data_IF_689776898283
#
_entry.id   IF_689776898283
#
_cell.length_a   1.000
_cell.length_b   1.000
_cell.length_c   1.000
_cell.angle_alpha   90.00
_cell.angle_beta   90.00
_cell.angle_gamma   90.00
#
_symmetry.space_group_name_H-M   'P 1'
#
loop_
_entity.id
_entity.type
_entity.pdbx_description
1 polymer ?
#
# COMPACT_ATOMS: atom_id res chain seq x y z
N UNK A 1 -25.53 -54.48 64.86
CA UNK A 1 -26.94 -55.10 64.93
C UNK A 1 -27.53 -53.93 64.38
N UNK A 2 -27.83 -54.12 63.15
CA UNK A 2 -29.03 -55.22 62.48
C UNK A 2 -30.20 -54.21 62.48
N UNK A 3 -31.13 -54.39 61.87
CA UNK A 3 -32.33 -54.25 61.33
C UNK A 3 -33.33 -54.85 62.62
N UNK A 4 -34.90 -55.04 62.12
CA UNK A 4 -35.36 -54.94 60.82
C UNK A 4 -37.22 -54.39 60.89
N UNK A 5 -37.47 -53.95 59.49
CA UNK A 5 -38.78 -54.76 58.60
C UNK A 5 -40.22 -54.54 59.63
N UNK A 6 -41.55 -53.88 59.15
CA UNK A 6 -42.29 -54.53 58.12
C UNK A 6 -43.31 -54.18 58.56
N UNK A 7 -44.87 -54.85 58.27
CA UNK A 7 -45.38 -55.00 56.54
C UNK A 7 -46.65 -54.53 56.44
N UNK A 8 -46.94 -54.65 54.99
CA UNK A 8 -48.24 -53.68 54.37
C UNK A 8 -49.60 -54.75 54.58
N UNK A 9 -50.70 -53.88 54.06
CA UNK A 9 -51.78 -54.37 53.58
C UNK A 9 -52.18 -54.01 52.25
N UNK A 10 -52.83 -54.25 51.12
CA UNK A 10 -53.04 -54.14 50.11
C UNK A 10 -54.45 -53.59 49.62
N UNK A 11 -54.83 -52.76 48.70
CA UNK A 11 -56.22 -53.17 47.85
C UNK A 11 -56.18 -52.57 46.48
N UNK A 12 -57.09 -52.64 45.22
CA UNK A 12 -56.45 -53.51 44.18
C UNK A 12 -56.98 -52.65 43.12
N UNK A 13 -56.93 -53.65 41.93
CA UNK A 13 -56.18 -52.79 40.30
C UNK A 13 -57.19 -52.77 39.53
N UNK A 14 -57.20 -51.84 38.67
CA UNK A 14 -57.99 -51.70 38.09
C UNK A 14 -57.16 -51.46 36.02
N UNK A 15 -57.61 -51.95 34.81
CA UNK A 15 -57.25 -52.53 33.65
C UNK A 15 -56.68 -51.47 33.17
N UNK A 16 -55.20 -52.14 32.15
CA UNK A 16 -54.78 -51.29 31.64
C UNK A 16 -55.40 -50.75 30.05
N UNK A 17 -55.64 -49.41 29.75
CA UNK A 17 -55.88 -48.91 28.80
C UNK A 17 -54.42 -49.60 27.46
N UNK A 18 -54.45 -49.02 26.29
CA UNK A 18 -52.99 -48.95 25.31
C UNK A 18 -52.09 -48.04 25.60
N UNK A 19 -51.20 -48.05 26.45
CA UNK A 19 -50.21 -46.86 26.13
C UNK A 19 -50.08 -46.79 25.09
N UNK A 20 -49.20 -45.33 24.81
CA UNK A 20 -48.68 -44.59 23.01
C UNK A 20 -47.75 -45.15 23.50
N UNK A 21 -47.04 -45.44 22.27
CA UNK A 21 -45.52 -45.87 22.77
C UNK A 21 -44.98 -44.39 22.83
N UNK A 22 -44.03 -44.69 23.98
CA UNK A 22 -42.78 -43.46 24.24
C UNK A 22 -42.44 -42.94 23.08
N UNK A 23 -42.46 -41.38 22.55
CA UNK A 23 -41.32 -41.07 21.29
C UNK A 23 -40.26 -41.70 21.56
N UNK A 24 -39.15 -41.96 20.32
CA UNK A 24 -37.94 -42.55 20.42
C UNK A 24 -37.12 -41.75 21.11
N UNK A 25 -35.36 -41.42 21.77
CA UNK A 25 -34.83 -40.68 22.29
C UNK A 25 -34.59 -39.49 20.83
N UNK A 26 -34.65 -38.58 20.99
CA UNK A 26 -34.10 -37.52 20.00
C UNK A 26 -32.84 -37.70 19.42
N UNK A 27 -32.75 -38.14 18.46
CA UNK A 27 -31.40 -38.54 17.82
C UNK A 27 -30.95 -37.27 17.80
N UNK A 28 -29.78 -37.29 18.51
CA UNK A 28 -29.12 -35.98 18.90
C UNK A 28 -28.90 -35.17 17.77
N UNK A 29 -29.45 -33.80 17.33
CA UNK A 29 -28.88 -33.14 16.50
C UNK A 29 -27.68 -32.92 16.33
N UNK A 30 -26.82 -32.90 14.98
CA UNK A 30 -25.54 -32.56 15.07
C UNK A 30 -24.91 -30.89 15.56
N UNK A 31 -24.05 -30.94 16.79
CA UNK A 31 -23.73 -29.53 17.11
C UNK A 31 -23.36 -29.11 16.20
N UNK A 32 -24.35 -27.69 16.17
CA UNK A 32 -23.50 -26.83 15.13
C UNK A 32 -22.77 -26.36 15.58
N UNK A 33 -21.41 -27.04 15.54
CA UNK A 33 -20.13 -26.35 15.29
C UNK A 33 -20.21 -25.18 14.64
N UNK A 34 -19.91 -23.76 15.33
CA UNK A 34 -19.65 -22.45 14.96
C UNK A 34 -18.58 -22.77 13.99
N UNK A 35 -18.94 -21.68 12.97
CA UNK A 35 -18.02 -22.18 12.18
C UNK A 35 -16.50 -21.16 12.35
N UNK A 36 -15.37 -22.19 12.02
CA UNK A 36 -14.02 -22.27 12.61
C UNK A 36 -13.94 -20.34 12.67
N UNK A 37 -13.96 -19.71 14.13
CA UNK A 37 -13.53 -18.08 13.99
C UNK A 37 -12.70 -17.69 12.79
N UNK A 38 -12.95 -16.86 11.76
CA UNK A 38 -11.87 -16.85 10.58
C UNK A 38 -10.95 -16.37 11.47
N UNK A 39 -9.60 -16.59 11.40
CA UNK A 39 -8.24 -15.42 12.16
C UNK A 39 -8.94 -14.46 11.81
N UNK A 40 -9.34 -13.56 13.02
CA UNK A 40 -9.08 -12.17 12.85
C UNK A 40 -8.02 -11.34 12.09
N UNK A 41 -7.77 -11.05 11.34
CA UNK A 41 -6.82 -10.23 10.68
C UNK A 41 -7.07 -8.85 11.30
N UNK A 42 -5.61 -8.75 12.60
CA UNK A 42 -5.67 -7.79 13.53
C UNK A 42 -5.44 -6.41 12.41
N UNK A 43 -6.39 -5.51 13.12
CA UNK A 43 -5.97 -4.28 12.01
C UNK A 43 -5.01 -3.71 12.62
N UNK A 44 -4.00 -3.39 11.78
CA UNK A 44 -2.96 -2.48 11.85
C UNK A 44 -3.06 -1.12 12.02
N UNK A 45 -3.07 -0.63 13.05
CA UNK A 45 -3.38 1.03 12.64
C UNK A 45 -1.72 1.58 12.79
N UNK A 46 -0.72 1.02 13.66
CA UNK A 46 0.03 1.60 13.33
C UNK A 46 0.68 1.98 11.81
N UNK A 47 0.48 0.95 10.60
CA UNK A 47 0.40 1.29 9.19
C UNK A 47 -0.07 2.01 8.78
N UNK A 48 -1.37 2.24 8.86
CA UNK A 48 -1.91 4.00 8.63
C UNK A 48 -1.50 4.57 9.14
N UNK A 49 -1.18 4.76 10.83
CA UNK A 49 -0.38 5.81 11.30
C UNK A 49 0.71 6.71 10.72
N UNK A 50 1.97 5.31 9.82
CA UNK A 50 3.01 5.46 9.22
C UNK A 50 3.01 6.28 7.91
N UNK A 51 2.01 5.90 7.59
CA UNK A 51 1.73 6.57 5.93
C UNK A 51 0.64 7.97 6.20
N UNK A 52 0.22 7.92 7.45
CA UNK A 52 0.11 9.49 7.69
C UNK A 52 1.48 10.41 7.61
N UNK A 53 1.90 10.07 8.35
CA UNK A 53 3.54 10.20 8.42
C UNK A 53 4.38 10.66 7.09
N UNK A 54 4.07 9.52 6.41
CA UNK A 54 4.86 10.00 5.11
C UNK A 54 4.07 10.68 4.41
N UNK A 55 3.11 10.60 4.25
CA UNK A 55 2.01 11.51 3.08
C UNK A 55 2.18 13.17 3.43
N UNK A 56 2.50 13.68 4.36
CA UNK A 56 2.34 14.95 5.10
C UNK A 56 3.80 14.77 5.21
N UNK A 57 4.82 14.52 5.26
CA UNK A 57 6.24 15.02 5.41
C UNK A 57 6.29 14.95 3.87
N UNK A 58 6.07 14.46 2.41
CA UNK A 58 5.72 15.10 1.59
C UNK A 58 5.12 16.03 0.45
N UNK A 59 3.60 16.49 1.28
CA UNK A 59 3.31 17.45 1.19
C UNK A 59 3.86 18.36 1.93
N UNK A 60 4.32 18.57 3.08
CA UNK A 60 4.72 19.58 3.34
C UNK A 60 6.59 20.17 2.94
N UNK A 61 6.77 19.17 2.22
CA UNK A 61 7.98 19.44 1.77
C UNK A 61 7.58 20.23 -0.12
N UNK A 62 6.76 19.39 -0.55
CA UNK A 62 6.41 20.03 -1.92
C UNK A 62 5.43 21.66 -1.60
N UNK A 63 4.89 21.69 -0.33
CA UNK A 63 4.97 22.91 0.51
C UNK A 63 5.43 24.14 -0.08
N UNK A 64 7.06 23.86 0.23
CA UNK A 64 8.06 24.35 0.05
C UNK A 64 8.34 24.52 2.17
N UNK A 65 8.06 24.25 2.47
CA UNK A 65 8.28 24.29 4.06
C UNK A 65 9.93 24.08 4.77
N UNK A 66 10.63 25.37 4.85
CA UNK A 66 12.03 24.89 5.29
C UNK A 66 12.70 23.59 6.10
N UNK A 67 12.04 23.44 7.03
CA UNK A 67 12.52 22.50 8.13
C UNK A 67 12.02 21.22 7.37
N UNK A 68 11.49 20.76 6.35
CA UNK A 68 11.43 19.83 5.76
C UNK A 68 11.81 19.34 4.65
N UNK A 69 12.89 19.28 4.38
CA UNK A 69 13.93 19.45 3.38
C UNK A 69 13.98 17.91 2.55
N UNK A 70 14.00 16.94 3.19
CA UNK A 70 14.08 15.33 3.11
C UNK A 70 12.51 15.24 2.87
N UNK A 71 11.54 16.10 2.98
CA UNK A 71 9.98 14.85 3.15
C UNK A 71 9.73 14.85 2.03
N UNK A 72 10.65 14.12 0.66
CA UNK A 72 10.70 13.40 -0.34
C UNK A 72 10.53 11.85 -0.33
N UNK A 73 11.76 11.19 1.04
CA UNK A 73 12.03 10.41 1.38
C UNK A 73 10.37 9.74 2.12
N UNK A 74 9.63 9.97 2.32
CA UNK A 74 7.89 9.36 2.81
C UNK A 74 7.87 8.79 1.46
N UNK A 75 8.03 9.05 0.31
CA UNK A 75 8.08 8.10 -0.77
C UNK A 75 8.39 6.53 -0.82
N UNK A 76 10.00 6.50 0.32
CA UNK A 76 10.82 5.10 0.24
C UNK A 76 9.85 4.27 1.71
N UNK A 77 9.00 4.99 2.64
CA UNK A 77 8.40 4.64 3.43
C UNK A 77 7.23 4.17 2.96
N UNK A 78 6.55 4.40 1.96
CA UNK A 78 5.35 4.16 1.43
C UNK A 78 5.84 2.58 0.38
N UNK A 79 6.64 2.66 -0.26
CA UNK A 79 7.65 1.54 -0.94
C UNK A 79 7.87 0.16 -0.02
N UNK A 80 8.07 0.44 1.10
CA UNK A 80 8.73 -0.09 2.31
C UNK A 80 7.17 -0.99 2.47
N UNK A 81 6.01 -0.41 2.64
CA UNK A 81 4.70 -1.11 3.72
C UNK A 81 4.26 -1.88 2.35
N UNK A 82 4.30 -0.87 1.27
CA UNK A 82 3.85 -1.92 -0.51
C UNK A 82 4.14 -2.95 -0.63
N UNK A 83 5.59 -3.18 -0.52
CA UNK A 83 6.35 -4.62 -0.18
C UNK A 83 5.73 -5.27 0.98
N UNK A 84 5.77 -4.85 1.97
CA UNK A 84 5.25 -5.33 3.07
C UNK A 84 3.44 -6.34 2.84
N UNK A 85 3.03 -5.25 2.91
CA UNK A 85 1.16 -5.22 2.79
C UNK A 85 1.34 -6.11 1.37
N UNK A 86 1.70 -6.36 0.29
CA UNK A 86 1.69 -7.32 -0.70
C UNK A 86 1.86 -8.50 -0.81
N UNK A 87 3.14 -8.53 0.23
CA UNK A 87 4.07 -10.06 0.41
C UNK A 87 3.05 -10.65 1.10
N UNK A 88 2.54 -9.78 2.52
CA UNK A 88 1.55 -10.66 3.59
C UNK A 88 0.52 -11.13 2.49
N UNK A 89 -0.13 -10.62 2.04
CA UNK A 89 -1.43 -10.76 0.91
C UNK A 89 -1.04 -11.56 0.34
N UNK A 90 0.28 -12.09 -0.59
CA UNK A 90 0.21 -13.26 -1.58
C UNK A 90 0.47 -14.37 -0.83
N UNK A 91 1.14 -14.40 0.22
CA UNK A 91 2.06 -15.75 1.01
C UNK A 91 0.93 -15.97 1.80
N UNK A 92 -0.44 -15.30 1.98
CA UNK A 92 -1.32 -16.31 3.17
C UNK A 92 -2.45 -16.48 2.00
N UNK A 93 -2.02 -16.01 1.01
CA UNK A 93 -3.02 -16.74 -0.20
C UNK A 93 -2.22 -17.87 -0.70
N UNK A 94 -1.32 -17.87 -0.82
CA UNK A 94 -0.61 -19.15 -1.15
C UNK A 94 -0.56 -20.29 0.02
N UNK A 95 -0.40 -19.72 1.53
CA UNK A 95 -0.34 -20.66 2.49
C UNK A 95 -1.51 -21.31 2.55
N UNK A 96 -2.88 -20.82 2.23
CA UNK A 96 -4.49 -21.11 2.42
C UNK A 96 -4.74 -22.19 1.54
N UNK A 97 -3.80 -21.80 0.39
CA UNK A 97 -4.74 -22.14 -1.55
C UNK A 97 -3.54 -23.31 -2.13
N UNK A 98 -2.37 -22.86 -1.78
CA UNK A 98 -1.25 -23.89 -2.89
C UNK A 98 -1.05 -22.92 -3.68
N UNK A 99 -2.09 -21.78 -4.07
CA UNK A 99 -1.70 -20.88 -5.42
C UNK A 99 -1.96 -19.79 -4.84
N UNK A 100 -1.67 -18.73 -6.29
CA UNK A 100 -1.67 -16.95 -6.12
C UNK A 100 -2.89 -16.74 -7.40
N UNK A 101 -3.99 -16.76 -6.94
CA UNK A 101 -5.39 -15.98 -8.11
C UNK A 101 -4.86 -15.18 -8.61
N UNK A 102 -3.68 -14.76 -9.54
CA UNK A 102 -3.86 -13.70 -10.39
C UNK A 102 -4.67 -12.63 -10.85
N UNK A 103 -5.41 -13.08 -11.25
CA UNK A 103 -6.84 -12.61 -11.97
C UNK A 103 -7.23 -11.96 -11.02
N UNK A 104 -7.73 -12.15 -9.64
CA UNK A 104 -8.08 -11.79 -8.84
C UNK A 104 -7.37 -10.36 -7.80
N UNK A 105 -6.01 -10.96 -8.24
CA UNK A 105 -5.07 -9.98 -7.12
C UNK A 105 -5.08 -8.72 -8.20
N UNK A 106 -5.27 -8.75 -9.47
CA UNK A 106 -4.85 -7.65 -10.34
C UNK A 106 -6.01 -6.77 -10.14
N UNK A 107 -7.24 -7.97 -10.09
CA UNK A 107 -8.83 -7.26 -10.03
C UNK A 107 -9.12 -6.64 -8.82
N UNK A 108 -8.64 -6.88 -7.54
CA UNK A 108 -8.90 -5.94 -6.21
C UNK A 108 -7.83 -4.95 -6.26
N UNK A 109 -6.63 -5.09 -7.15
CA UNK A 109 -5.68 -3.70 -6.96
C UNK A 109 -6.33 -2.66 -8.27
N UNK A 110 -6.66 -3.16 -9.43
CA UNK A 110 -7.76 -2.25 -10.45
C UNK A 110 -8.89 -1.55 -9.78
N UNK A 111 -9.74 -2.20 -9.01
CA UNK A 111 -11.02 -1.80 -8.25
C UNK A 111 -10.50 -0.70 -6.93
N UNK A 112 -8.62 -0.77 -6.24
CA UNK A 112 -8.12 0.34 -5.48
C UNK A 112 -8.07 1.00 -6.00
N UNK A 113 -7.56 1.26 -6.86
CA UNK A 113 -6.49 2.48 -7.28
C UNK A 113 -6.34 3.26 -8.69
N UNK A 114 -7.06 2.78 -9.50
CA UNK A 114 -7.78 3.15 -10.74
C UNK A 114 -8.83 4.26 -11.03
N UNK A 115 -9.47 4.14 -10.38
CA UNK A 115 -10.51 4.80 -10.23
C UNK A 115 -10.14 6.18 -9.40
N UNK A 116 -9.49 6.36 -8.44
CA UNK A 116 -8.83 7.18 -7.95
C UNK A 116 -7.69 8.65 -8.90
N UNK A 117 -7.12 7.56 -9.53
CA UNK A 117 -5.92 8.09 -10.61
C UNK A 117 -6.41 8.80 -11.65
N UNK A 118 -7.45 7.97 -12.24
CA UNK A 118 -8.10 8.39 -13.42
C UNK A 118 -9.14 9.80 -13.07
N UNK A 119 -9.46 9.72 -11.88
CA UNK A 119 -10.66 11.14 -11.73
C UNK A 119 -9.38 12.23 -11.48
N UNK A 120 -8.27 11.59 -11.11
CA UNK A 120 -7.49 13.08 -10.77
C UNK A 120 -6.44 13.35 -12.63
N UNK A 121 -5.98 12.52 -12.99
CA UNK A 121 -5.87 12.38 -14.72
C UNK A 121 -6.20 12.84 -15.71
N UNK A 122 -7.73 12.81 -15.45
CA UNK A 122 -8.66 13.94 -15.86
C UNK A 122 -9.13 15.08 -15.55
N UNK A 123 -9.10 15.31 -14.30
CA UNK A 123 -8.75 16.72 -13.65
C UNK A 123 -7.31 17.09 -14.23
N UNK A 124 -6.63 16.72 -13.88
CA UNK A 124 -5.27 17.34 -14.31
C UNK A 124 -5.22 18.13 -15.81
N UNK A 125 -5.73 16.78 -16.78
CA UNK A 125 -5.87 17.27 -18.34
C UNK A 125 -6.73 18.23 -18.16
N UNK A 126 -7.81 18.65 -17.55
CA UNK A 126 -9.16 19.70 -17.74
C UNK A 126 -7.90 20.73 -17.21
N UNK A 127 -7.64 20.43 -15.90
CA UNK A 127 -7.14 22.17 -15.74
C UNK A 127 -5.74 22.29 -16.88
N UNK A 128 -4.57 21.30 -16.99
CA UNK A 128 -3.65 21.79 -18.08
C UNK A 128 -4.76 22.36 -19.27
N UNK A 129 -5.73 22.05 -20.21
CA UNK A 129 -6.21 22.61 -21.04
C UNK A 129 -6.62 23.96 -20.66
N UNK A 130 -7.25 24.11 -19.55
CA UNK A 130 -7.58 25.58 -19.43
C UNK A 130 -6.55 26.66 -18.99
N UNK A 131 -5.42 25.96 -18.52
CA UNK A 131 -4.68 26.68 -17.22
C UNK A 131 -3.29 27.00 -18.46
N UNK A 132 -2.66 25.76 -18.43
CA UNK A 132 -1.15 25.76 -19.02
C UNK A 132 -1.33 26.19 -20.32
N UNK A 133 0.03 26.94 -20.28
CA UNK A 133 0.78 27.24 -22.39
C UNK A 133 0.73 26.09 -22.88
N UNK A 134 0.04 26.40 -24.30
CA UNK A 134 -0.34 25.17 -25.61
C UNK A 134 1.32 24.60 -25.62
N UNK A 135 2.28 25.43 -25.81
CA UNK A 135 3.41 24.45 -25.99
C UNK A 135 4.06 23.68 -25.12
N UNK A 136 3.48 23.26 -23.75
CA UNK A 136 3.69 22.53 -22.89
C UNK A 136 2.47 21.48 -23.17
N UNK A 137 1.39 21.46 -23.78
CA UNK A 137 0.02 20.84 -23.36
C UNK A 137 0.85 19.33 -24.20
N UNK A 138 1.86 19.09 -25.44
CA UNK A 138 2.12 17.72 -25.92
C UNK A 138 3.21 17.12 -25.16
N UNK A 139 4.02 17.58 -24.10
CA UNK A 139 4.89 16.97 -23.20
C UNK A 139 3.89 15.98 -21.88
N UNK A 140 2.95 17.29 -21.49
CA UNK A 140 2.00 17.00 -20.76
C UNK A 140 0.95 16.14 -20.49
N UNK A 141 0.38 15.96 -22.13
CA UNK A 141 -0.03 15.01 -22.56
C UNK A 141 0.32 13.45 -22.67
N UNK A 142 1.99 13.79 -23.04
CA UNK A 142 2.73 12.65 -23.06
C UNK A 142 2.78 11.59 -21.87
N UNK A 143 2.90 12.49 -20.70
CA UNK A 143 2.95 12.58 -19.25
C UNK A 143 2.14 11.23 -18.55
N UNK A 144 0.78 12.12 -19.46
CA UNK A 144 -0.41 11.52 -18.55
C UNK A 144 -1.04 9.98 -19.55
N UNK A 145 -0.65 9.74 -20.27
CA UNK A 145 -0.31 8.85 -20.83
C UNK A 145 0.64 7.97 -20.62
N UNK A 146 1.95 8.37 -20.41
CA UNK A 146 3.01 7.34 -19.27
C UNK A 146 2.39 7.04 -17.68
N UNK A 147 1.60 8.07 -17.59
CA UNK A 147 0.79 7.87 -16.19
C UNK A 147 -0.27 6.62 -15.74
N UNK A 148 -0.71 6.71 -16.82
CA UNK A 148 -1.97 5.43 -17.61
C UNK A 148 -1.06 4.42 -17.62
N UNK A 149 0.21 4.10 -18.60
CA UNK A 149 0.34 2.60 -18.50
C UNK A 149 1.54 2.63 -17.37
N UNK A 150 1.55 3.48 -16.55
CA UNK A 150 2.71 3.13 -15.14
C UNK A 150 4.03 3.01 -15.60
N UNK A 151 4.00 3.96 -16.92
CA UNK A 151 5.55 4.26 -17.56
C UNK A 151 6.53 5.70 -17.09
N UNK A 152 5.47 6.05 -16.63
CA UNK A 152 6.19 7.84 -16.60
C UNK A 152 7.47 8.27 -15.62
N UNK A 153 7.77 6.90 -14.47
CA UNK A 153 8.79 7.07 -13.83
C UNK A 153 10.50 6.68 -15.44
N UNK A 154 9.91 5.88 -16.08
CA UNK A 154 10.95 5.75 -16.90
C UNK A 154 11.07 6.93 -18.13
N UNK A 155 10.03 7.33 -18.58
CA UNK A 155 9.90 8.72 -18.93
C UNK A 155 10.47 9.93 -18.45
N UNK A 156 10.28 9.92 -17.30
CA UNK A 156 11.06 10.91 -16.49
C UNK A 156 12.62 10.57 -16.35
N UNK A 157 12.79 9.65 -15.40
CA UNK A 157 14.43 9.03 -16.13
C UNK A 157 15.22 9.57 -16.96
N UNK A 158 14.46 9.10 -18.34
CA UNK A 158 15.16 10.39 -19.64
C UNK A 158 15.00 11.20 -19.49
N UNK A 159 13.80 12.06 -19.11
CA UNK A 159 14.15 14.14 -19.41
C UNK A 159 15.11 14.16 -18.76
N UNK A 160 15.54 13.02 -17.63
CA UNK A 160 16.64 13.99 -16.30
C UNK A 160 18.11 13.80 -16.73
N UNK A 161 17.88 12.94 -17.32
CA UNK A 161 19.27 12.76 -18.31
C UNK A 161 20.12 13.92 -18.53
N UNK A 162 18.99 14.82 -18.74
CA UNK A 162 19.46 16.26 -19.90
C UNK A 162 18.04 17.34 -18.93
N UNK A 163 18.68 17.70 -17.90
CA UNK A 163 17.17 18.61 -17.03
C UNK A 163 17.16 19.42 -17.96
N UNK A 164 16.14 20.26 -17.92
CA UNK A 164 16.14 21.87 -18.13
C UNK A 164 15.56 22.60 -17.30
N UNK A 165 16.06 23.51 -16.46
CA UNK A 165 15.98 24.03 -14.89
C UNK A 165 14.88 25.35 -14.88
N UNK A 166 14.56 25.66 -16.77
CA UNK A 166 13.34 26.44 -16.78
C UNK A 166 12.35 26.26 -16.93
N UNK A 167 12.16 24.54 -17.45
CA UNK A 167 10.86 23.87 -17.89
C UNK A 167 10.01 23.27 -15.93
N UNK A 168 8.95 24.39 -16.09
CA UNK A 168 8.12 23.63 -14.40
C UNK A 168 7.93 22.21 -14.70
N UNK A 169 8.19 21.36 -13.45
CA UNK A 169 7.85 20.19 -12.96
C UNK A 169 6.35 19.81 -14.34
N UNK A 170 6.02 18.29 -14.75
CA UNK A 170 4.64 18.06 -15.09
C UNK A 170 3.57 18.19 -13.48
N UNK A 171 2.48 18.85 -13.67
CA UNK A 171 1.63 18.46 -12.90
C UNK A 171 1.14 16.86 -12.47
N UNK A 172 1.69 15.89 -13.45
CA UNK A 172 1.38 14.45 -12.91
C UNK A 172 2.30 13.75 -12.38
N UNK A 173 3.74 14.73 -12.23
CA UNK A 173 5.16 13.85 -12.01
C UNK A 173 5.21 12.97 -11.26
N UNK A 174 4.48 13.27 -9.87
CA UNK A 174 4.18 12.74 -8.79
C UNK A 174 3.94 11.16 -8.92
N UNK A 175 3.13 10.85 -9.89
CA UNK A 175 3.07 9.39 -10.61
C UNK A 175 4.07 8.59 -11.19
N UNK A 176 5.43 8.89 -11.22
CA UNK A 176 6.53 8.02 -10.77
C UNK A 176 6.74 7.18 -9.67
N UNK A 177 6.17 7.49 -8.86
CA UNK A 177 6.49 6.71 -7.77
C UNK A 177 4.83 5.42 -7.95
N UNK A 178 3.86 6.15 -8.09
CA UNK A 178 3.23 4.63 -8.51
C UNK A 178 3.32 3.77 -9.29
N UNK A 179 3.68 4.16 -10.47
CA UNK A 179 5.00 3.56 -11.52
C UNK A 179 5.38 2.25 -10.74
N UNK A 180 6.45 2.78 -10.08
CA UNK A 180 7.25 1.74 -9.70
C UNK A 180 6.67 0.83 -8.95
N UNK A 181 5.72 1.40 -7.70
CA UNK A 181 5.11 0.82 -7.31
C UNK A 181 3.84 -0.48 -8.27
N UNK A 182 3.65 -0.27 -8.89
CA UNK A 182 2.33 -1.10 -10.09
C UNK A 182 3.55 -1.86 -10.55
N UNK A 183 4.55 -1.42 -10.94
CA UNK A 183 5.42 -2.34 -11.50
C UNK A 183 6.03 -3.61 -11.18
N UNK A 184 6.50 -3.26 -9.67
CA UNK A 184 6.57 -4.61 -8.52
C UNK A 184 5.35 -5.33 -8.17
N UNK A 185 4.32 -4.62 -8.12
CA UNK A 185 3.09 -5.54 -8.26
C UNK A 185 2.54 -6.31 -9.39
N UNK A 186 2.97 -6.31 -10.40
CA UNK A 186 3.11 -6.86 -11.74
C UNK A 186 3.77 -8.35 -11.40
N UNK A 187 4.96 -7.31 -11.01
CA UNK A 187 6.47 -8.74 -11.29
C UNK A 187 6.49 -9.86 -10.10
N UNK A 188 5.91 -9.20 -8.93
CA UNK A 188 6.16 -9.86 -7.67
C UNK A 188 5.35 -11.36 -7.43
N UNK A 189 3.93 -11.09 -7.71
CA UNK A 189 3.41 -12.42 -7.50
C UNK A 189 3.98 -13.74 -8.54
N UNK A 190 4.26 -13.38 -9.84
CA UNK A 190 5.11 -14.08 -10.97
C UNK A 190 6.51 -14.14 -10.14
N UNK A 191 7.29 -13.89 -9.63
CA UNK A 191 8.24 -14.02 -8.57
C UNK A 191 7.81 -15.17 -7.30
N UNK A 192 7.07 -14.90 -6.90
CA UNK A 192 6.43 -16.07 -5.89
C UNK A 192 6.22 -17.49 -6.78
N UNK A 193 5.41 -17.28 -7.81
CA UNK A 193 4.50 -18.44 -8.89
C UNK A 193 5.97 -19.17 -9.30
N UNK A 194 7.02 -18.66 -9.32
CA UNK A 194 8.48 -19.15 -10.03
C UNK A 194 9.20 -19.48 -8.68
N UNK A 195 9.01 -19.65 -7.61
CA UNK A 195 9.98 -19.38 -6.49
C UNK A 195 9.16 -21.20 -5.96
N UNK A 196 7.75 -21.13 -6.37
CA UNK A 196 6.61 -22.10 -5.80
C UNK A 196 7.40 -23.65 -6.67
N UNK A 197 7.66 -22.76 -7.74
CA UNK A 197 7.63 -23.69 -9.53
C UNK A 197 9.29 -24.52 -8.80
N UNK A 198 10.15 -23.34 -8.68
CA UNK A 198 11.06 -23.71 -8.69
C UNK A 198 11.42 -25.00 -7.26
N UNK A 199 10.71 -24.28 -5.95
CA UNK A 199 10.60 -25.24 -4.56
C UNK A 199 9.87 -26.41 -5.18
N UNK A 200 9.03 -26.78 -5.87
CA UNK A 200 8.53 -28.20 -5.82
C UNK A 200 9.45 -29.04 -6.98
N UNK A 201 10.35 -28.71 -7.96
CA UNK A 201 10.91 -29.12 -8.77
C UNK A 201 12.15 -29.59 -8.07
N UNK A 202 12.83 -28.91 -7.23
CA UNK A 202 13.98 -28.85 -6.38
C UNK A 202 13.66 -30.07 -4.81
N UNK A 203 12.71 -29.87 -4.25
CA UNK A 203 12.38 -30.73 -3.39
C UNK A 203 12.74 -29.99 -2.27
N UNK A 204 13.55 -28.38 -2.76
CA UNK A 204 13.54 -27.42 -1.79
C UNK A 204 12.59 -26.76 -0.68
N UNK A 205 12.61 -26.24 0.13
CA UNK A 205 11.13 -25.12 0.67
C UNK A 205 11.15 -24.19 0.28
N UNK A 206 10.47 -23.73 -0.07
CA UNK A 206 9.95 -22.47 -0.95
C UNK A 206 9.89 -21.17 0.26
N UNK A 207 10.18 -20.89 1.81
CA UNK A 207 10.80 -19.83 2.36
C UNK A 207 12.40 -19.66 1.95
N UNK A 208 12.85 -20.50 2.17
CA UNK A 208 14.49 -20.30 1.74
C UNK A 208 15.04 -20.09 0.06
N UNK A 209 13.76 -20.52 -0.63
CA UNK A 209 14.20 -20.08 -2.50
C UNK A 209 14.07 -18.86 -2.58
N UNK A 210 12.71 -18.10 -1.95
CA UNK A 210 11.79 -16.93 -2.33
C UNK A 210 12.94 -15.63 -1.30
N UNK A 211 13.16 -16.42 0.01
CA UNK A 211 14.13 -15.38 0.80
C UNK A 211 15.98 -15.10 -0.11
N UNK A 212 16.16 -16.33 -0.53
CA UNK A 212 17.18 -15.93 -1.33
C UNK A 212 16.97 -15.47 -3.00
N UNK A 213 15.93 -15.68 -3.57
CA UNK A 213 15.94 -14.37 -5.01
C UNK A 213 15.29 -13.05 -4.19
N UNK A 214 14.73 -12.81 -3.06
CA UNK A 214 14.23 -11.95 -2.79
C UNK A 214 15.63 -11.05 -2.20
N UNK A 215 16.63 -11.94 -1.68
CA UNK A 215 17.90 -11.41 -0.98
C UNK A 215 18.81 -10.63 -2.17
N UNK A 216 18.53 -11.69 -2.97
CA UNK A 216 19.25 -11.43 -4.32
C UNK A 216 19.06 -10.15 -5.01
N UNK A 217 17.32 -9.87 -5.13
CA UNK A 217 16.81 -9.11 -6.31
C UNK A 217 16.92 -7.35 -5.39
N UNK A 218 17.14 -7.57 -3.69
CA UNK A 218 17.19 -6.44 -3.05
C UNK A 218 18.62 -5.91 -3.32
N UNK A 219 19.75 -6.74 -3.14
CA UNK A 219 21.30 -6.53 -3.09
C UNK A 219 21.51 -6.45 -4.71
N UNK A 220 21.48 -6.62 -5.54
CA UNK A 220 21.33 -6.45 -6.67
C UNK A 220 20.97 -4.36 -6.97
N UNK A 221 19.24 -4.37 -6.67
CA UNK A 221 19.28 -3.06 -7.01
C UNK A 221 19.81 -2.07 -6.15
N UNK A 222 20.09 -2.30 -4.81
CA UNK A 222 20.56 -2.00 -3.79
C UNK A 222 22.14 -1.28 -4.27
N UNK A 223 23.21 -1.79 -4.65
CA UNK A 223 24.11 -2.21 -5.55
C UNK A 223 23.67 -1.23 -6.68
N UNK A 224 23.25 -1.12 -7.59
CA UNK A 224 22.80 -0.13 -8.65
C UNK A 224 22.22 0.68 -8.12
N UNK A 225 21.99 1.06 -7.27
CA UNK A 225 21.06 2.38 -6.85
C UNK A 225 21.84 2.90 -6.20
N UNK A 226 23.41 2.99 -5.70
CA UNK A 226 24.62 3.17 -5.02
C UNK A 226 25.46 3.64 -6.39
N UNK A 227 25.47 2.19 -7.23
CA UNK A 227 26.50 3.14 -7.98
C UNK A 227 26.18 4.36 -9.40
N UNK A 228 25.03 3.88 -9.38
CA UNK A 228 24.49 4.89 -10.59
C UNK A 228 23.89 6.26 -10.03
N UNK A 229 23.46 6.43 -8.72
CA UNK A 229 23.60 7.67 -7.86
C UNK A 229 24.62 8.59 -7.92
N UNK A 230 25.77 8.11 -7.98
CA UNK A 230 26.82 8.89 -7.82
C UNK A 230 27.44 9.53 -9.45
N UNK A 231 26.68 8.74 -10.67
CA UNK A 231 27.07 9.56 -11.87
C UNK A 231 25.53 10.31 -12.65
N UNK A 232 24.25 9.75 -11.73
CA UNK A 232 23.01 9.81 -12.52
C UNK A 232 22.08 9.71 -11.45
N UNK A 233 21.85 11.28 -10.61
CA UNK A 233 21.22 11.01 -9.50
C UNK A 233 19.96 11.30 -9.68
N UNK A 234 19.30 12.26 -10.23
CA UNK A 234 18.50 12.80 -11.22
C UNK A 234 17.35 11.11 -11.96
N UNK A 235 18.20 10.36 -12.81
CA UNK A 235 17.73 9.31 -13.47
C UNK A 235 17.63 8.09 -12.39
N UNK A 236 18.31 8.04 -11.63
CA UNK A 236 18.12 7.21 -10.79
C UNK A 236 17.10 7.01 -9.29
N UNK A 237 16.45 8.49 -9.44
CA UNK A 237 15.43 8.65 -8.30
C UNK A 237 14.50 8.44 -9.13
N UNK A 238 13.85 8.41 -10.62
CA UNK A 238 12.91 7.99 -10.91
C UNK A 238 13.05 6.15 -11.53
N UNK A 239 13.89 5.82 -11.31
CA UNK A 239 14.03 4.31 -12.11
C UNK A 239 13.89 3.05 -11.52
N UNK A 240 12.81 2.30 -11.81
CA UNK A 240 12.04 1.26 -10.69
C UNK A 240 13.48 0.19 -10.50
N UNK A 241 14.83 0.02 -11.11
CA UNK A 241 15.78 -1.03 -10.89
C UNK A 241 16.86 -0.19 -9.96
N UNK A 242 16.53 1.08 -9.58
CA UNK A 242 17.21 1.42 -8.37
C UNK A 242 16.37 1.72 -6.94
N UNK A 243 15.40 1.47 -6.88
CA UNK A 243 14.36 1.54 -6.07
C UNK A 243 13.69 0.66 -5.46
N UNK A 244 13.45 -0.53 -5.93
CA UNK A 244 12.74 -1.69 -5.94
C UNK A 244 13.45 -2.56 -4.72
N UNK A 245 14.50 -2.71 -4.46
CA UNK A 245 15.10 -3.12 -3.33
C UNK A 245 14.23 -1.79 -1.64
N UNK A 246 14.18 -0.91 -2.11
CA UNK A 246 13.30 -0.66 -0.62
C UNK A 246 11.86 -1.48 -0.57
N UNK A 247 11.05 -1.77 -1.96
CA UNK A 247 10.06 -2.83 -1.86
C UNK A 247 10.41 -4.06 -0.97
N UNK A 248 11.51 -4.52 -1.44
CA UNK A 248 11.99 -5.46 -1.53
C UNK A 248 12.03 -5.75 0.34
N UNK A 249 12.81 -5.16 0.73
CA UNK A 249 12.80 -4.56 2.49
C UNK A 249 11.56 -4.81 3.19
N UNK A 250 10.77 -4.62 2.62
CA UNK A 250 8.95 -4.76 3.14
C UNK A 250 8.96 -6.36 2.85
N UNK A 251 8.90 -6.81 1.92
CA UNK A 251 8.91 -8.01 1.30
C UNK A 251 9.73 -9.31 2.64
N UNK A 252 10.83 -9.02 2.80
CA UNK A 252 11.42 -9.43 3.86
C UNK A 252 10.85 -9.20 5.22
N UNK A 253 10.37 -8.10 5.54
CA UNK A 253 9.78 -8.08 6.76
C UNK A 253 8.50 -9.24 7.07
N UNK A 254 7.75 -9.07 5.71
CA UNK A 254 6.39 -10.01 6.06
C UNK A 254 7.02 -11.35 5.83
N UNK A 255 7.78 -11.63 5.26
CA UNK A 255 8.31 -13.54 5.63
C UNK A 255 9.14 -13.68 6.64
N UNK A 256 9.32 -13.15 7.31
CA UNK A 256 9.89 -13.07 9.15
C UNK A 256 8.61 -12.65 9.95
N UNK A 257 7.48 -12.34 9.60
CA UNK A 257 6.62 -12.20 10.70
C UNK A 257 6.84 -12.62 11.83
N UNK A 258 6.76 -13.88 12.11
CA UNK A 258 7.00 -15.19 12.78
C UNK A 258 8.22 -15.09 13.44
N UNK A 259 9.63 -14.51 13.08
CA UNK A 259 10.29 -14.14 13.73
C UNK A 259 10.45 -12.59 14.24
N UNK A 260 10.01 -11.40 14.01
CA UNK A 260 9.28 -10.31 14.39
C UNK A 260 8.63 -10.69 16.01
N UNK A 261 7.45 -11.10 15.69
CA UNK A 261 6.62 -11.66 17.12
C UNK A 261 6.89 -12.23 17.78
N UNK A 262 8.40 -12.66 17.80
CA UNK A 262 8.96 -12.99 18.96
C UNK A 262 10.20 -12.31 19.92
N UNK A 263 10.45 -10.86 19.14
CA UNK A 263 11.09 -10.27 19.48
C UNK A 263 11.15 -9.83 21.39
N UNK A 264 12.15 -9.89 22.45
CA UNK A 264 11.40 -9.08 23.25
C UNK A 264 10.54 -7.49 23.46
N UNK A 265 9.73 -7.57 24.40
CA UNK A 265 8.83 -6.33 24.20
C UNK A 265 9.89 -4.65 24.67
N UNK A 266 11.09 -4.89 25.81
CA UNK A 266 12.13 -3.76 25.34
C UNK A 266 12.50 -3.71 23.77
N UNK A 267 12.91 -4.59 23.02
CA UNK A 267 13.91 -4.58 21.84
C UNK A 267 12.80 -4.07 21.03
N UNK A 268 11.83 -4.26 20.83
CA UNK A 268 10.30 -4.08 20.03
C UNK A 268 10.46 -2.65 20.02
N UNK A 269 10.21 -2.04 21.45
CA UNK A 269 9.62 -0.76 21.71
C UNK A 269 11.02 0.14 21.04
N UNK A 270 12.74 0.02 21.50
CA UNK A 270 13.15 0.56 21.46
C UNK A 270 13.90 0.88 20.00
N UNK A 271 13.41 -0.48 19.05
CA UNK A 271 13.44 -0.85 17.83
C UNK A 271 12.22 0.20 16.97
N UNK A 272 10.74 0.04 17.06
CA UNK A 272 10.21 0.87 16.53
C UNK A 272 10.27 2.43 16.66
N UNK A 273 10.38 2.80 17.96
CA UNK A 273 11.41 4.40 18.29
C UNK A 273 12.21 4.90 17.25
N UNK A 274 13.48 3.88 17.65
CA UNK A 274 14.52 4.00 16.01
C UNK A 274 14.09 4.19 15.10
N UNK A 275 13.07 2.93 14.50
CA UNK A 275 12.95 3.48 12.95
C UNK A 275 11.98 4.29 12.72
N UNK A 276 11.02 5.07 13.51
CA UNK A 276 10.50 6.51 13.74
C UNK A 276 11.40 7.29 13.41
N UNK A 277 11.91 7.23 14.37
CA UNK A 277 13.24 8.64 14.58
C UNK A 277 14.28 8.34 12.97
N UNK A 278 14.70 7.65 12.91
CA UNK A 278 14.86 7.48 11.59
C UNK A 278 14.00 7.85 10.54
N UNK A 279 12.95 7.45 9.55
CA UNK A 279 11.93 8.17 9.22
C UNK A 279 12.03 9.86 9.34
N UNK A 280 12.37 10.35 10.46
CA UNK A 280 11.73 11.46 10.79
C UNK A 280 13.44 12.54 10.75
N UNK A 281 14.04 11.75 10.70
CA UNK A 281 15.69 12.57 10.40
C UNK A 281 15.76 12.61 9.12
N UNK A 282 15.53 11.44 8.68
CA UNK A 282 15.63 11.80 6.94
C UNK A 282 14.65 13.14 6.29
N UNK A 283 13.76 12.86 6.91
CA UNK A 283 12.49 13.80 6.54
C UNK A 283 12.94 15.44 6.89
N UNK A 284 13.53 15.40 7.91
CA UNK A 284 14.01 16.76 8.85
C UNK A 284 15.61 17.67 7.96
N UNK A 285 16.12 16.83 8.05
CA UNK A 285 17.59 16.99 7.60
C UNK A 285 18.26 16.73 6.15
N UNK A 286 17.76 15.68 5.65
CA UNK A 286 17.86 15.52 4.43
C UNK A 286 17.60 16.12 3.28
N UNK A 287 18.68 16.26 1.91
CA UNK A 287 17.87 17.66 1.33
C UNK A 287 18.35 16.83 -0.03
N UNK A 288 17.87 17.50 -1.14
CA UNK A 288 17.83 16.83 -2.79
C UNK A 288 19.09 17.21 -3.11
N UNK A 289 20.53 17.37 -2.72
CA UNK A 289 21.89 17.47 -2.88
C UNK A 289 22.72 16.57 -2.35
N UNK A 290 22.07 15.70 -1.42
CA UNK A 290 22.32 14.34 -0.87
C UNK A 290 22.61 13.38 -2.23
N UNK A 291 23.33 12.73 -1.90
CA UNK A 291 23.20 11.05 -2.95
C UNK A 291 22.09 10.23 -2.75
N UNK A 292 21.23 10.57 -3.08
CA UNK A 292 19.67 10.17 -2.83
C UNK A 292 18.85 9.63 -4.12
N UNK A 293 18.15 8.46 -4.65
CA UNK A 293 18.43 7.64 -3.20
C UNK A 293 19.95 7.16 -2.93
N UNK A 294 20.60 6.49 -3.69
CA UNK A 294 22.09 5.55 -3.19
C UNK A 294 21.77 4.87 -1.77
N UNK A 295 22.91 5.07 -1.44
CA UNK A 295 22.80 4.48 0.45
C UNK A 295 22.04 4.83 1.00
N UNK A 296 22.08 6.31 0.88
CA UNK A 296 21.00 7.34 1.90
C UNK A 296 19.52 7.20 2.18
N UNK A 297 19.21 6.51 0.87
CA UNK A 297 17.88 5.91 1.18
C UNK A 297 17.54 4.74 2.05
N UNK A 298 18.80 3.93 2.39
CA UNK A 298 18.73 2.70 3.78
C UNK A 298 18.49 3.21 5.28
N UNK A 299 18.37 4.79 5.20
CA UNK A 299 17.59 5.17 6.78
C UNK A 299 16.38 5.04 6.48
N UNK A 300 15.64 5.98 5.44
CA UNK A 300 14.41 5.77 5.56
C UNK A 300 13.76 4.49 5.59
N UNK A 301 14.36 3.98 4.51
CA UNK A 301 13.65 2.05 4.83
C UNK A 301 13.85 1.29 5.71
N UNK A 302 15.10 1.53 6.12
CA UNK A 302 15.34 0.24 7.18
C UNK A 302 14.49 0.97 8.44
N UNK A 303 14.50 2.53 8.85
CA UNK A 303 13.56 3.00 9.75
C UNK A 303 12.03 2.49 9.60
N UNK A 304 11.54 2.52 8.24
CA UNK A 304 10.36 2.10 7.99
C UNK A 304 10.48 0.46 8.75
N UNK A 305 10.93 -0.31 8.34
CA UNK A 305 10.90 -1.56 7.82
C UNK A 305 11.16 -2.03 9.58
N UNK A 306 12.08 -1.11 10.43
CA UNK A 306 12.17 -1.25 12.01
C UNK A 306 10.62 -1.21 12.75
N UNK A 307 9.78 -0.21 12.38
CA UNK A 307 8.71 0.29 13.04
C UNK A 307 7.63 -0.78 12.36
N UNK A 308 7.76 -1.30 11.50
CA UNK A 308 6.51 -2.73 10.70
C UNK A 308 7.04 -3.53 11.68
N UNK A 309 8.08 -4.20 11.73
CA UNK A 309 8.73 -5.13 12.49
C UNK A 309 8.37 -5.00 13.99
N UNK A 310 9.02 -4.06 14.87
CA UNK A 310 8.71 -3.61 15.95
C UNK A 310 7.03 -4.13 16.09
N UNK A 311 6.02 -3.45 15.68
CA UNK A 311 4.54 -3.59 15.49
C UNK A 311 3.92 -5.33 15.57
N UNK A 312 4.75 -6.00 15.14
CA UNK A 312 5.17 -7.86 15.01
C UNK A 312 5.03 -7.94 16.41
N UNK A 313 5.80 -7.28 17.10
CA UNK A 313 5.57 -7.89 18.42
C UNK A 313 4.86 -6.96 19.78
N UNK A 314 4.63 -6.07 19.32
CA UNK A 314 3.90 -4.64 20.28
C UNK A 314 2.94 -4.90 20.32
N UNK A 315 1.88 -4.82 21.09
CA UNK A 315 0.71 -4.99 20.66
C UNK A 315 -0.25 -3.69 21.32
N UNK A 316 0.84 -3.20 22.14
CA UNK A 316 0.81 -1.84 23.44
C UNK A 316 1.83 -1.45 24.14
N UNK A 317 1.84 -0.14 23.88
CA UNK A 317 3.08 0.59 24.93
C UNK A 317 4.31 0.84 23.93
N UNK A 318 4.63 0.95 22.81
CA UNK A 318 5.55 1.23 21.87
C UNK A 318 5.12 2.43 21.19
N UNK A 319 6.09 2.40 19.70
CA UNK A 319 5.82 3.68 18.94
C UNK A 319 4.35 3.62 18.49
N UNK A 320 4.06 2.00 17.91
CA UNK A 320 2.16 1.64 17.87
C UNK A 320 1.09 2.33 18.49
N UNK A 321 1.32 2.24 19.19
CA UNK A 321 0.63 3.61 20.38
C UNK A 321 -0.17 5.03 19.91
N UNK A 322 1.51 5.89 19.50
CA UNK A 322 1.27 6.61 18.65
C UNK A 322 0.96 7.15 17.05
N UNK A 323 1.54 6.07 16.58
CA UNK A 323 0.74 5.79 15.00
C UNK A 323 -0.70 5.73 15.00
N UNK A 324 -1.24 4.31 16.31
CA UNK A 324 -2.39 3.87 16.29
C UNK A 324 -3.65 4.86 16.58
N UNK A 325 -2.96 6.15 17.18
CA UNK A 325 -4.27 7.04 17.23
C UNK A 325 -5.11 7.56 16.04
N UNK A 326 -6.69 7.96 16.75
CA UNK A 326 -7.66 8.43 15.89
C UNK A 326 -6.83 8.92 14.82
N UNK A 327 -6.32 10.12 14.79
CA UNK A 327 -5.54 11.40 13.73
C UNK A 327 -5.05 10.89 12.60
N UNK A 328 -4.28 9.90 13.09
CA UNK A 328 -3.03 9.28 12.12
C UNK A 328 -3.83 8.26 11.22
N UNK A 329 -4.63 7.54 12.27
CA UNK A 329 -5.16 6.97 11.15
C UNK A 329 -6.18 6.92 10.06
N UNK A 330 -6.96 8.24 10.11
CA UNK A 330 -7.64 9.03 9.59
C UNK A 330 -6.80 9.54 8.42
N UNK A 331 -5.69 10.59 8.32
CA UNK A 331 -5.20 10.61 7.61
C UNK A 331 -4.36 9.47 6.62
N UNK A 332 -4.13 8.85 7.37
CA UNK A 332 -3.10 7.19 6.90
C UNK A 332 -4.36 6.47 5.85
N UNK A 333 -5.69 6.40 6.31
CA UNK A 333 -6.49 6.07 5.30
C UNK A 333 -6.76 6.65 4.20
N UNK A 334 -6.54 8.04 4.03
CA UNK A 334 -6.79 9.34 2.80
C UNK A 334 -5.46 9.42 1.78
N UNK A 335 -4.53 8.56 3.01
CA UNK A 335 -3.20 9.01 2.28
C UNK A 335 -2.35 8.77 0.44
N UNK A 336 -3.58 7.86 0.04
CA UNK A 336 -3.57 7.94 -1.57
C UNK A 336 -3.65 8.86 -2.32
N UNK A 337 -5.17 8.96 -1.33
CA UNK A 337 -5.49 10.33 -2.12
C UNK A 337 -5.62 11.45 -2.46
N UNK A 338 -4.81 11.81 -0.80
CA UNK A 338 -4.12 12.87 -0.75
C UNK A 338 -2.85 13.18 -1.01
N UNK A 339 -2.27 12.10 -1.83
CA UNK A 339 -1.08 12.13 -2.33
C UNK A 339 -1.17 11.97 -4.26
N UNK A 340 -2.81 11.89 -5.00
CA UNK A 340 -3.03 11.86 -5.37
C UNK A 340 -2.89 13.56 -5.94
N UNK A 341 -4.06 14.19 -4.92
CA UNK A 341 -4.35 15.80 -5.18
C UNK A 341 -3.26 16.45 -5.02
N UNK A 342 -2.64 16.94 -4.24
CA UNK A 342 -1.92 17.46 -3.87
C UNK A 342 -0.78 18.58 -4.61
N UNK A 343 -0.53 17.37 -5.58
CA UNK A 343 0.88 17.42 -6.45
C UNK A 343 0.19 18.58 -7.97
N UNK A 344 -0.82 17.87 -8.25
CA UNK A 344 -1.26 18.78 -9.79
C UNK A 344 -1.28 20.53 -9.33
N UNK A 345 -2.40 20.24 -8.12
CA UNK A 345 -2.59 21.41 -7.53
C UNK A 345 -1.43 22.51 -7.49
N UNK A 346 -0.33 22.22 -6.58
CA UNK A 346 0.90 22.40 -6.23
C UNK A 346 1.44 23.12 -7.90
N UNK A 347 1.68 22.32 -8.62
CA UNK A 347 2.35 22.67 -10.18
C UNK A 347 1.76 23.02 -11.29
N UNK A 348 0.39 22.52 -10.87
CA UNK A 348 -0.64 23.97 -11.71
C UNK A 348 -0.55 25.47 -11.15
N UNK A 349 -0.58 25.77 -9.88
CA UNK A 349 -0.87 26.86 -8.95
C UNK A 349 0.64 27.80 -9.32
N UNK A 350 1.76 26.56 -9.29
CA UNK A 350 3.36 27.45 -9.50
C UNK A 350 3.58 27.64 -10.89
N UNK A 351 2.98 27.08 -12.15
CA UNK A 351 2.55 27.72 -13.47
C UNK A 351 2.15 28.69 -13.19
N UNK A 352 0.83 29.45 -12.90
CA UNK A 352 0.52 31.03 -12.81
C UNK A 352 0.86 31.91 -11.84
N UNK A 353 1.20 31.73 -11.05
CA UNK A 353 1.89 32.78 -9.42
C UNK A 353 3.46 32.54 -9.44
N UNK A 354 4.08 31.65 -10.63
CA UNK A 354 5.54 31.36 -10.26
C UNK A 354 6.13 30.28 -8.90
N UNK A 355 7.14 30.50 -8.62
CA UNK A 355 7.63 29.71 -7.38
C UNK A 355 6.91 29.98 -6.31
N UNK A 356 6.29 29.01 -5.53
CA UNK A 356 5.01 29.93 -4.45
C UNK A 356 5.67 30.05 -2.90
N UNK A 357 5.40 30.66 -2.07
CA UNK A 357 6.06 31.37 -1.00
C UNK A 357 5.51 29.84 -0.07
N UNK A 358 5.69 29.45 1.07
CA UNK A 358 5.92 28.22 2.01
C UNK A 358 3.87 28.57 2.08
N UNK A 359 3.59 29.88 2.47
CA UNK A 359 2.23 29.95 3.11
C UNK A 359 0.97 29.52 2.01
N UNK A 360 1.95 30.04 0.86
CA UNK A 360 0.82 29.94 0.00
C UNK A 360 0.99 28.10 -0.74
N UNK A 361 2.06 27.36 -0.64
CA UNK A 361 2.03 26.01 -0.94
C UNK A 361 1.02 25.32 0.20
N UNK A 362 1.25 25.78 1.36
CA UNK A 362 0.43 25.22 2.81
C UNK A 362 -1.13 25.50 1.90
N UNK A 363 -1.36 26.60 1.80
CA UNK A 363 -2.75 26.77 1.69
C UNK A 363 -3.42 26.11 0.66
N UNK A 364 -3.07 25.82 -0.63
CA UNK A 364 -2.65 25.02 -1.80
C UNK A 364 -2.73 23.22 -1.42
N UNK A 365 -2.03 23.17 -0.52
CA UNK A 365 -2.26 22.00 0.57
C UNK A 365 -3.12 21.87 1.15
N UNK A 366 -3.98 22.33 1.68
CA UNK A 366 -5.06 22.61 2.38
C UNK A 366 -6.36 22.79 1.81
N UNK A 367 -6.18 23.10 0.72
CA UNK A 367 -7.51 23.17 -0.27
C UNK A 367 -7.28 22.03 -1.18
N UNK A 368 -6.34 21.31 -1.23
CA UNK A 368 -6.41 19.54 -2.02
C UNK A 368 -6.72 19.02 -1.01
N UNK A 369 -6.85 18.72 -0.09
CA UNK A 369 -7.38 17.85 1.06
C UNK A 369 -9.15 17.72 1.02
N UNK A 370 -9.99 18.45 0.49
CA UNK A 370 -11.38 18.79 -0.03
C UNK A 370 -11.30 17.64 -1.22
N UNK A 371 -11.16 18.01 -2.56
CA UNK A 371 -11.26 17.07 -3.31
C UNK A 371 -10.79 15.73 -3.23
N UNK A 372 -9.60 15.41 -2.34
CA UNK A 372 -8.88 14.40 -1.70
C UNK A 372 -10.12 13.35 -1.42
N UNK A 373 -10.59 13.96 -0.29
CA UNK A 373 -11.76 13.67 0.35
C UNK A 373 -12.80 12.74 0.06
N UNK A 374 -13.43 13.99 -1.07
CA UNK A 374 -14.80 13.86 -2.23
C UNK A 374 -14.08 12.55 -2.83
N UNK A 375 -13.02 12.62 -3.36
CA UNK A 375 -12.72 10.97 -4.16
C UNK A 375 -12.76 10.23 -3.50
N UNK A 376 -12.19 9.85 -2.01
CA UNK A 376 -12.03 8.57 -1.53
C UNK A 376 -13.09 8.29 -1.45
N UNK A 377 -14.34 9.37 -0.46
CA UNK A 377 -16.01 9.20 0.08
C UNK A 377 -16.40 8.38 -1.11
N UNK A 378 -16.76 8.72 -2.57
CA UNK A 378 -17.52 9.49 -3.42
C UNK A 378 -17.43 8.36 -4.81
N UNK A 379 -15.48 8.13 -4.97
CA UNK A 379 -15.23 7.50 -6.12
C UNK A 379 -14.58 5.73 -5.30
N UNK A 380 -13.45 6.01 -4.69
CA UNK A 380 -12.87 5.10 -4.35
C UNK A 380 -13.42 4.00 -3.39
N UNK A 381 -14.09 4.35 -2.52
CA UNK A 381 -15.07 3.42 -1.57
C UNK A 381 -16.05 2.91 -2.06
N UNK A 382 -16.69 3.69 -2.21
CA UNK A 382 -18.23 3.15 -3.35
C UNK A 382 -17.51 1.49 -4.44
N UNK A 383 -16.42 2.13 -5.09
CA UNK A 383 -15.89 0.85 -6.06
C UNK A 383 -15.50 -0.43 -5.08
N UNK A 384 -14.95 0.16 -4.31
CA UNK A 384 -14.03 -0.64 -3.56
C UNK A 384 -14.04 -1.72 -2.71
N UNK A 385 -15.77 -0.89 -2.25
CA UNK A 385 -16.37 -2.20 -1.25
C UNK A 385 -17.88 -2.48 -1.81
N UNK A 386 -17.79 -1.71 -3.25
CA UNK A 386 -19.28 -2.99 -4.21
C UNK A 386 -19.16 -4.08 -3.82
N UNK A 387 -19.92 -5.10 -3.60
CA UNK A 387 -20.28 -6.45 -3.71
C UNK A 387 -20.30 -6.61 -5.08
N UNK A 388 -21.21 -6.35 -6.44
CA UNK A 388 -21.27 -6.60 -7.32
C UNK A 388 -19.92 -6.85 -7.96
N UNK A 389 -19.09 -5.26 -7.98
CA UNK A 389 -17.40 -5.48 -8.85
C UNK A 389 -16.42 -6.12 -7.75
N UNK A 390 -16.57 -6.41 -6.86
CA UNK A 390 -15.79 -7.50 -5.58
C UNK A 390 -16.06 -8.96 -6.10
N UNK A 391 -16.97 -9.74 -7.02
CA UNK A 391 -17.65 -10.66 -7.16
C UNK A 391 -17.35 -11.21 -8.80
N UNK A 392 -17.04 -9.97 -9.55
CA UNK A 392 -17.10 -10.14 -10.77
C UNK A 392 -15.34 -9.62 -11.15
N UNK A 393 -14.39 -10.60 -11.04
CA UNK A 393 -12.79 -10.10 -11.84
C UNK A 393 -13.30 -8.90 -12.71
N UNK A 394 -13.97 -10.12 -13.94
CA UNK A 394 -14.02 -9.01 -14.93
C UNK A 394 -14.62 -7.54 -15.15
N UNK A 395 -15.43 -7.45 -14.17
CA UNK A 395 -15.81 -6.06 -13.76
C UNK A 395 -14.93 -5.26 -13.14
N UNK A 396 -14.40 -5.71 -12.17
CA UNK A 396 -13.50 -4.75 -11.90
C UNK A 396 -12.34 -4.52 -13.02
N UNK A 397 -11.37 -5.64 -13.59
CA UNK A 397 -11.18 -5.41 -14.59
C UNK A 397 -11.42 -4.10 -15.73
N UNK A 398 -12.91 -4.34 -16.44
CA UNK A 398 -13.45 -3.79 -17.19
C UNK A 398 -13.72 -1.90 -16.85
N UNK A 399 -14.44 -2.13 -15.52
CA UNK A 399 -14.17 -0.83 -14.92
C UNK A 399 -12.53 -0.19 -15.23
N UNK A 400 -11.51 -0.67 -14.73
CA UNK A 400 -10.57 -0.42 -14.81
C UNK A 400 -10.15 0.32 -15.57
N UNK A 401 -9.96 -1.09 -17.11
CA UNK A 401 -9.73 -0.37 -18.31
C UNK A 401 -10.09 0.72 -19.16
N UNK A 402 -11.79 0.75 -18.70
CA UNK A 402 -12.81 2.35 -19.58
C UNK A 402 -11.79 3.41 -18.64
N UNK A 403 -10.92 3.71 -17.05
CA UNK A 403 -11.18 4.51 -16.28
C UNK A 403 -9.99 4.75 -17.14
N UNK A 404 -8.83 3.73 -17.22
CA UNK A 404 -7.57 3.73 -18.21
C UNK A 404 -7.64 4.52 -19.64
N UNK A 405 -8.60 3.87 -20.19
CA UNK A 405 -8.62 4.25 -21.67
C UNK A 405 -8.79 5.86 -21.61
N UNK A 406 -9.88 6.49 -20.46
CA UNK A 406 -10.28 8.14 -20.25
C UNK A 406 -9.13 8.61 -19.93
N UNK A 407 -8.45 8.19 -19.13
CA UNK A 407 -7.07 9.05 -18.94
C UNK A 407 -6.03 9.18 -20.21
N UNK A 408 -6.06 8.19 -21.10
CA UNK A 408 -5.28 7.77 -21.96
C UNK A 408 -6.09 9.06 -22.78
N UNK A 409 -7.04 9.37 -23.61
CA UNK A 409 -7.73 9.76 -24.38
C UNK A 409 -7.45 11.17 -24.21
N UNK A 410 -7.64 11.61 -22.53
CA UNK A 410 -7.25 12.90 -22.24
C UNK A 410 -6.38 13.56 -22.61
N UNK A 411 -5.11 12.70 -22.72
CA UNK A 411 -3.50 12.84 -22.64
C UNK A 411 -3.40 12.93 -24.35
N UNK A 412 -4.03 12.26 -25.10
CA UNK A 412 -3.68 11.78 -26.45
C UNK A 412 -4.75 13.20 -26.94
N UNK A 413 -5.62 13.71 -26.50
CA UNK A 413 -6.01 14.63 -26.87
C UNK A 413 -5.32 15.92 -27.01
N UNK A 414 -4.87 16.29 -25.58
CA UNK A 414 -3.59 17.27 -25.78
C UNK A 414 -2.23 16.88 -26.39
N UNK A 415 -1.94 15.87 -26.66
CA UNK A 415 -0.95 15.45 -27.68
C UNK A 415 -1.04 16.31 -28.87
N UNK A 416 -2.51 16.19 -29.65
CA UNK A 416 -3.17 16.51 -30.73
C UNK A 416 -3.14 17.93 -31.14
N UNK A 417 -3.25 18.61 -29.71
CA UNK A 417 -3.87 19.81 -29.86
C UNK A 417 -2.77 20.76 -29.48
N UNK A 418 -1.37 20.20 -29.17
CA UNK A 418 -0.38 20.90 -28.91
C UNK A 418 0.49 21.63 -29.84
#
# INVERSE_FOLDING_TARGET
MSAPADPAHLAPVQPAGPERPAPPPAVGEPSHASPPDRPRTRFRGDIEGIRAVAVVMVMLFHAGVPAISGGFAGVDVFFVISGYLITTQLLSEQNRTGGVALIDFYARRAKRLLPAVNVVLLTAAVFVFLMVPRGRWGQIGGDIVAAVAYLLNWRLAERFTHPDPTMPPSPVQHFWSLAVEEQYYLIWPLLILLAVALAKVSGARLKPVLATALGLLAAGSLAWSVTTTVGAQSPAFFQTTSRIWELAVGAGVAMSVGAWARLPKPVAVVLGWAGLAAVLVTCLFFTPMMDFPGYTAALPVLGTAAVIAAGCAAARGGVETLLGIAPLRWIGSLSYSLYLWHWPMLAIAATYWGPLSTSTGLLVIALSIAPAWLTFHFVENPIRYSRRVSQSPRLALGIGAGFSALGALAGVALLLAS
#
